data_IF_149787005951
#
_entry.id   IF_149787005951
#
_cell.length_a   1.000
_cell.length_b   1.000
_cell.length_c   1.000
_cell.angle_alpha   90.00
_cell.angle_beta   90.00
_cell.angle_gamma   90.00
#
_symmetry.space_group_name_H-M   'P 1'
#
loop_
_entity.id
_entity.type
_entity.pdbx_description
1 polymer ?
#
# COMPACT_ATOMS: atom_id res chain seq x y z
N UNK A 1 -12.25 -2.67 -57.01
CA UNK A 1 -11.75 -1.13 -56.37
C UNK A 1 -12.04 -1.14 -54.97
N UNK A 2 -13.23 -0.48 -54.87
CA UNK A 2 -13.61 -0.23 -53.40
C UNK A 2 -14.03 -1.26 -52.55
N UNK A 3 -14.29 -2.56 -52.65
CA UNK A 3 -14.36 -3.09 -52.04
C UNK A 3 -13.12 -4.76 -51.16
N UNK A 4 -12.26 -4.04 -52.67
CA UNK A 4 -10.81 -4.67 -52.41
C UNK A 4 -9.87 -3.67 -51.49
N UNK A 5 -10.36 -2.66 -51.42
CA UNK A 5 -9.71 -1.71 -50.74
C UNK A 5 -10.25 -2.51 -48.70
N UNK A 6 -11.67 -2.12 -49.42
CA UNK A 6 -12.54 -2.36 -47.58
C UNK A 6 -12.06 -3.59 -47.47
N UNK A 7 -11.58 -5.08 -47.68
CA UNK A 7 -11.10 -6.34 -47.40
C UNK A 7 -9.57 -5.85 -47.13
N UNK A 8 -8.74 -4.66 -47.71
CA UNK A 8 -7.28 -5.10 -47.16
C UNK A 8 -7.68 -4.16 -45.73
N UNK A 9 -8.83 -3.22 -45.61
CA UNK A 9 -8.40 -2.56 -44.56
C UNK A 9 -8.70 -3.54 -43.54
N UNK A 10 -9.91 -4.36 -43.73
CA UNK A 10 -10.14 -5.53 -42.45
C UNK A 10 -9.01 -5.98 -42.23
N UNK A 11 -8.22 -6.35 -42.96
CA UNK A 11 -7.06 -7.63 -42.52
C UNK A 11 -5.83 -6.72 -41.96
N UNK A 12 -5.92 -5.16 -42.14
CA UNK A 12 -5.04 -4.53 -41.31
C UNK A 12 -5.07 -4.37 -39.95
N UNK A 13 -6.85 -3.78 -39.57
CA UNK A 13 -7.55 -3.56 -38.70
C UNK A 13 -7.00 -4.89 -37.94
N UNK A 14 -7.49 -6.14 -38.19
CA UNK A 14 -7.63 -7.18 -37.68
C UNK A 14 -6.27 -7.92 -37.25
N UNK A 15 -4.65 -7.36 -38.16
CA UNK A 15 -3.73 -7.35 -37.77
C UNK A 15 -3.02 -5.97 -36.29
N UNK A 16 -3.78 -5.21 -36.36
CA UNK A 16 -3.22 -3.89 -35.60
C UNK A 16 -3.92 -4.34 -34.19
N UNK A 17 -5.38 -4.44 -34.34
CA UNK A 17 -6.00 -5.27 -33.30
C UNK A 17 -5.08 -6.11 -32.32
N UNK A 18 -4.80 -7.36 -33.21
CA UNK A 18 -4.01 -8.21 -31.86
C UNK A 18 -2.82 -7.99 -31.73
N UNK A 19 -1.88 -7.08 -32.49
CA UNK A 19 -0.47 -6.92 -32.15
C UNK A 19 -1.15 -5.94 -30.76
N UNK A 20 -1.88 -5.00 -31.04
CA UNK A 20 -2.24 -4.07 -29.28
C UNK A 20 -2.76 -4.99 -28.17
N UNK A 21 -3.33 -6.10 -28.50
CA UNK A 21 -4.09 -6.79 -27.66
C UNK A 21 -2.49 -8.01 -26.91
N UNK A 22 -1.81 -8.04 -27.78
CA UNK A 22 -0.36 -8.83 -27.50
C UNK A 22 0.99 -7.59 -26.73
N UNK A 23 0.88 -6.32 -26.50
CA UNK A 23 1.47 -5.55 -25.66
C UNK A 23 1.75 -5.87 -24.49
N UNK A 24 0.61 -5.90 -23.69
CA UNK A 24 0.36 -5.99 -22.55
C UNK A 24 1.60 -7.32 -22.49
N UNK A 25 1.36 -8.18 -23.05
CA UNK A 25 2.02 -9.46 -22.20
C UNK A 25 3.84 -9.46 -22.97
N UNK A 26 3.58 -9.03 -24.28
CA UNK A 26 5.22 -8.86 -24.38
C UNK A 26 5.94 -7.77 -22.86
N UNK A 27 5.08 -6.58 -22.83
CA UNK A 27 5.02 -5.76 -21.49
C UNK A 27 5.95 -6.64 -19.87
N UNK A 28 4.33 -7.22 -19.84
CA UNK A 28 4.77 -7.93 -18.85
C UNK A 28 5.83 -9.06 -18.66
N UNK A 29 6.26 -9.80 -19.84
CA UNK A 29 7.26 -10.89 -20.22
C UNK A 29 9.08 -9.92 -20.14
N UNK A 30 8.79 -8.62 -20.75
CA UNK A 30 10.12 -8.33 -20.39
C UNK A 30 10.22 -7.61 -18.80
N UNK A 31 8.87 -7.17 -18.01
CA UNK A 31 9.01 -6.75 -16.94
C UNK A 31 10.03 -8.01 -15.79
N UNK A 32 8.96 -9.28 -16.38
CA UNK A 32 9.61 -10.30 -15.34
C UNK A 32 10.76 -10.79 -15.76
N UNK A 33 11.28 -10.86 -16.81
CA UNK A 33 12.33 -10.97 -17.27
C UNK A 33 13.44 -10.29 -16.77
N UNK A 34 13.38 -8.91 -16.64
CA UNK A 34 14.52 -8.37 -16.35
C UNK A 34 14.57 -8.16 -14.26
N UNK A 35 13.24 -8.57 -13.62
CA UNK A 35 13.24 -8.60 -12.21
C UNK A 35 14.00 -10.40 -12.35
N UNK A 36 14.03 -10.92 -13.17
CA UNK A 36 14.92 -12.49 -12.71
C UNK A 36 15.66 -12.47 -13.15
N UNK A 37 16.52 -11.49 -14.02
CA UNK A 37 17.89 -11.47 -14.29
C UNK A 37 18.80 -10.71 -13.19
N UNK A 38 18.24 -9.36 -12.52
CA UNK A 38 18.49 -8.83 -11.58
C UNK A 38 18.64 -9.78 -10.02
N UNK A 39 17.34 -10.64 -9.82
CA UNK A 39 17.35 -11.44 -8.61
C UNK A 39 18.98 -12.69 -8.98
N UNK A 40 19.01 -13.18 -9.57
CA UNK A 40 20.15 -13.78 -10.26
C UNK A 40 21.35 -13.11 -10.36
N UNK A 41 21.23 -11.70 -10.39
CA UNK A 41 22.66 -11.28 -10.33
C UNK A 41 22.90 -10.79 -9.02
N UNK A 42 21.88 -10.39 -7.91
CA UNK A 42 22.05 -10.94 -6.45
C UNK A 42 22.45 -11.66 -5.84
N UNK A 43 21.43 -12.89 -6.12
CA UNK A 43 22.13 -14.09 -5.49
C UNK A 43 23.41 -14.50 -6.14
N UNK A 44 24.25 -14.33 -6.84
CA UNK A 44 25.67 -14.29 -7.42
C UNK A 44 26.43 -13.57 -6.21
N UNK A 45 25.85 -12.20 -6.14
CA UNK A 45 26.52 -11.33 -5.37
C UNK A 45 26.67 -11.77 -3.77
N UNK A 46 25.89 -12.36 -3.27
CA UNK A 46 25.60 -12.72 -2.17
C UNK A 46 26.56 -13.98 -2.19
N UNK A 47 26.37 -14.79 -2.68
CA UNK A 47 27.32 -16.00 -2.95
C UNK A 47 28.77 -16.00 -2.86
N UNK A 48 29.12 -14.78 -3.02
CA UNK A 48 30.89 -14.43 -3.50
C UNK A 48 31.47 -14.04 -1.68
N UNK A 49 30.89 -13.70 -0.79
CA UNK A 49 31.41 -13.66 0.37
C UNK A 49 32.67 -12.52 0.18
N UNK A 50 32.85 -11.92 -0.37
CA UNK A 50 33.76 -10.55 -0.44
C UNK A 50 33.15 -9.05 0.01
N UNK A 51 34.03 -8.84 1.52
CA UNK A 51 33.37 -7.67 1.80
C UNK A 51 34.08 -6.53 0.55
N UNK A 52 33.65 -5.38 -0.24
CA UNK A 52 34.11 -4.55 -0.98
C UNK A 52 34.51 -3.58 0.02
N UNK A 53 35.85 -3.39 0.32
CA UNK A 53 36.72 -1.97 0.74
C UNK A 53 36.97 -1.60 -0.83
N UNK A 54 36.46 0.47 -0.39
CA UNK A 54 37.19 0.93 -1.39
C UNK A 54 38.36 1.62 -0.95
N UNK A 55 39.41 1.82 -1.63
CA UNK A 55 40.21 2.33 -1.55
C UNK A 55 40.72 3.63 -1.91
N UNK A 56 40.63 4.77 -1.51
CA UNK A 56 41.18 6.12 -1.74
C UNK A 56 41.90 6.93 -2.73
N UNK A 57 42.84 5.75 -3.37
CA UNK A 57 44.36 6.15 -4.37
C UNK A 57 43.97 5.89 -5.63
N UNK A 58 43.12 6.41 -6.83
CA UNK A 58 43.46 6.34 -7.87
C UNK A 58 44.02 7.52 -8.75
N UNK A 59 44.83 7.39 -9.69
CA UNK A 59 45.53 8.58 -10.17
C UNK A 59 44.22 9.25 -11.04
N UNK A 60 44.87 10.77 -11.21
CA UNK A 60 43.88 11.06 -12.48
C UNK A 60 44.95 11.43 -13.65
N UNK A 61 44.25 10.88 -14.94
CA UNK A 61 44.67 11.43 -16.10
C UNK A 61 43.77 11.72 -17.07
N UNK A 62 44.29 12.66 -17.91
CA UNK A 62 43.74 13.86 -18.74
C UNK A 62 42.91 12.90 -20.44
N UNK A 63 42.31 13.15 -20.66
CA UNK A 63 42.44 13.04 -21.78
C UNK A 63 40.97 14.40 -23.04
N UNK A 64 41.56 14.43 -23.84
CA UNK A 64 41.32 16.12 -24.24
C UNK A 64 40.13 15.90 -25.30
N UNK A 65 39.44 16.74 -25.04
CA UNK A 65 37.79 17.65 -25.74
C UNK A 65 37.95 17.28 -27.38
N UNK A 66 36.83 16.68 -27.78
CA UNK A 66 35.76 16.98 -28.83
C UNK A 66 34.71 15.77 -28.97
N UNK A 67 33.58 15.84 -29.42
CA UNK A 67 32.80 17.42 -30.10
C UNK A 67 31.24 17.02 -30.17
N UNK A 68 30.63 17.57 -30.33
CA UNK A 68 29.09 17.41 -30.63
C UNK A 68 27.74 17.12 -29.32
N UNK A 69 26.87 18.57 -29.25
CA UNK A 69 25.89 18.38 -28.11
C UNK A 69 24.90 18.10 -29.21
N UNK A 70 24.93 16.51 -28.85
CA UNK A 70 23.36 15.74 -29.10
C UNK A 70 23.32 16.18 -27.63
N UNK A 71 21.72 16.81 -27.51
CA UNK A 71 20.63 16.79 -26.45
C UNK A 71 20.22 15.27 -26.25
N UNK A 72 20.80 14.43 -25.54
CA UNK A 72 20.13 13.06 -24.91
C UNK A 72 19.43 13.76 -23.75
N UNK A 73 18.58 13.65 -23.78
CA UNK A 73 17.88 13.21 -22.42
C UNK A 73 18.38 12.16 -21.79
N UNK A 74 19.29 12.66 -20.67
CA UNK A 74 19.76 11.74 -19.89
C UNK A 74 18.84 11.18 -18.68
N UNK A 75 18.83 9.97 -18.71
CA UNK A 75 17.30 9.37 -17.80
C UNK A 75 17.77 9.86 -16.61
N UNK A 76 17.08 9.72 -15.57
CA UNK A 76 18.15 10.13 -14.33
C UNK A 76 18.89 8.91 -14.13
N UNK A 77 20.13 9.12 -13.07
CA UNK A 77 21.16 8.17 -13.34
C UNK A 77 20.84 7.06 -12.33
N UNK A 78 20.39 5.76 -12.89
CA UNK A 78 19.79 4.72 -12.79
C UNK A 78 21.27 4.19 -11.46
N UNK A 79 20.30 4.37 -10.51
CA UNK A 79 20.45 3.91 -9.07
C UNK A 79 21.43 2.42 -9.14
N UNK A 80 22.70 2.31 -9.34
CA UNK A 80 23.36 0.99 -9.48
C UNK A 80 23.17 0.48 -7.34
N UNK A 81 22.11 0.97 -6.60
CA UNK A 81 21.93 -0.09 -5.87
C UNK A 81 21.47 -1.09 -5.94
N UNK A 82 22.02 -2.13 -5.71
CA UNK A 82 20.68 -3.15 -5.79
C UNK A 82 19.87 -3.54 -5.40
N UNK A 83 18.46 -3.77 -6.09
CA UNK A 83 17.30 -3.70 -6.26
C UNK A 83 16.84 -4.99 -5.44
N UNK A 84 16.87 -4.37 -3.64
CA UNK A 84 16.28 -5.20 -2.57
C UNK A 84 15.08 -5.21 -3.14
N UNK A 85 13.91 -6.12 -3.93
CA UNK A 85 12.68 -6.07 -3.46
C UNK A 85 12.59 -5.76 -2.07
N UNK A 86 11.82 -4.83 -1.50
CA UNK A 86 11.31 -4.14 -0.24
C UNK A 86 10.35 -5.19 0.34
N UNK A 87 10.81 -5.83 1.51
CA UNK A 87 10.03 -6.42 1.96
C UNK A 87 8.24 -5.76 2.30
N UNK A 88 7.93 -5.76 1.05
CA UNK A 88 6.32 -5.56 0.90
C UNK A 88 5.57 -6.41 1.96
N UNK A 89 4.93 -5.91 2.89
CA UNK A 89 3.77 -6.46 4.03
C UNK A 89 3.24 -7.24 2.65
N UNK A 90 3.34 -8.78 3.31
CA UNK A 90 2.40 -10.00 2.25
C UNK A 90 1.19 -9.63 2.11
N UNK A 91 0.43 -9.51 1.09
CA UNK A 91 -1.10 -9.18 1.49
C UNK A 91 -1.83 -10.66 1.63
N UNK A 92 -1.41 -11.19 2.03
CA UNK A 92 -1.51 -12.52 3.04
C UNK A 92 -1.31 -12.35 4.38
N UNK A 93 -0.54 -11.47 4.68
CA UNK A 93 -0.50 -11.23 6.55
C UNK A 93 -0.88 -9.95 6.39
N UNK A 94 -1.41 -8.99 5.34
CA UNK A 94 -2.54 -7.89 5.95
C UNK A 94 -3.98 -8.53 5.51
N UNK A 95 -4.22 -8.93 4.63
CA UNK A 95 -5.65 -9.60 5.12
C UNK A 95 -5.84 -10.43 6.66
N UNK A 96 -4.77 -11.03 6.71
CA UNK A 96 -4.59 -11.75 7.93
C UNK A 96 -4.96 -10.41 9.17
N UNK A 97 -4.14 -9.51 9.15
CA UNK A 97 -4.18 -8.22 10.03
C UNK A 97 -5.41 -8.21 10.29
N UNK A 98 -6.11 -7.57 9.01
CA UNK A 98 -7.87 -7.05 8.58
C UNK A 98 -8.76 -8.03 9.68
N UNK A 99 -8.60 -9.40 8.72
CA UNK A 99 -8.33 -10.58 9.79
C UNK A 99 -9.19 -10.54 11.46
N UNK A 100 -7.79 -10.41 11.52
CA UNK A 100 -8.10 -10.17 13.55
C UNK A 100 -8.77 -8.58 14.05
N UNK A 101 -8.35 -7.93 13.12
CA UNK A 101 -9.32 -7.10 13.56
C UNK A 101 -10.57 -7.19 13.29
N UNK A 102 -10.93 -7.13 12.37
CA UNK A 102 -12.86 -7.66 12.04
C UNK A 102 -12.97 -8.66 13.02
N UNK A 103 -12.37 -9.87 13.83
CA UNK A 103 -13.22 -11.16 14.68
C UNK A 103 -13.11 -10.14 16.17
N UNK A 104 -12.16 -9.17 16.42
CA UNK A 104 -12.91 -8.05 17.04
C UNK A 104 -14.22 -7.96 17.42
N UNK A 105 -14.79 -7.78 16.40
CA UNK A 105 -16.60 -7.13 16.32
C UNK A 105 -16.90 -8.31 17.32
N UNK A 106 -16.55 -9.83 17.02
CA UNK A 106 -17.11 -10.46 17.73
C UNK A 106 -17.16 -10.53 19.13
N UNK A 107 -15.95 -9.82 20.04
CA UNK A 107 -15.65 -10.29 21.13
C UNK A 107 -16.66 -9.11 21.47
N UNK A 108 -16.76 -8.01 20.95
CA UNK A 108 -17.59 -6.56 21.70
C UNK A 108 -18.66 -7.11 21.50
N UNK A 109 -19.58 -7.96 20.80
CA UNK A 109 -21.14 -8.47 20.37
C UNK A 109 -21.04 -9.38 21.77
N UNK A 110 -20.20 -10.32 22.03
CA UNK A 110 -19.84 -11.63 23.01
C UNK A 110 -20.28 -10.50 24.77
N UNK A 111 -19.71 -9.42 24.63
CA UNK A 111 -18.75 -8.76 25.86
C UNK A 111 -19.19 -7.27 26.12
N UNK A 112 -20.65 -6.95 25.46
CA UNK A 112 -21.03 -5.51 25.42
C UNK A 112 -20.43 -4.30 26.47
N UNK A 113 -20.67 -5.26 27.89
CA UNK A 113 -21.07 -4.46 28.93
C UNK A 113 -19.27 -3.78 28.78
N UNK A 114 -18.08 -5.05 28.88
CA UNK A 114 -16.71 -4.47 29.13
C UNK A 114 -16.38 -3.07 27.90
N UNK A 115 -16.97 -2.96 26.46
CA UNK A 115 -16.60 -2.41 25.63
C UNK A 115 -17.17 -1.18 26.07
N UNK A 116 -18.64 -0.79 26.70
CA UNK A 116 -19.45 0.39 27.00
C UNK A 116 -18.84 1.49 27.40
N UNK A 117 -18.20 1.77 28.68
CA UNK A 117 -17.30 2.62 29.19
C UNK A 117 -15.99 3.07 28.45
N UNK A 118 -15.49 2.39 27.54
CA UNK A 118 -14.43 2.12 26.66
C UNK A 118 -13.86 3.55 26.06
N UNK A 119 -13.11 4.46 26.24
CA UNK A 119 -12.72 5.58 24.92
C UNK A 119 -11.63 4.68 23.93
N UNK A 120 -11.44 5.59 23.01
CA UNK A 120 -10.37 5.54 22.04
C UNK A 120 -9.36 4.54 21.89
N UNK A 121 -8.70 5.39 23.26
CA UNK A 121 -7.45 4.64 23.35
C UNK A 121 -7.75 2.83 24.40
N UNK A 122 -8.16 2.93 24.95
CA UNK A 122 -8.73 1.87 25.38
C UNK A 122 -8.98 0.54 24.55
N UNK A 123 -10.00 0.76 23.07
CA UNK A 123 -10.45 0.23 22.12
C UNK A 123 -9.06 -0.04 21.55
N UNK A 124 -8.57 0.88 21.13
CA UNK A 124 -7.23 0.65 20.58
C UNK A 124 -6.27 -0.33 21.13
N UNK A 125 -6.02 -0.04 22.58
CA UNK A 125 -5.33 -1.07 23.24
C UNK A 125 -5.65 -2.55 23.21
N UNK A 126 -7.14 -3.05 23.03
CA UNK A 126 -7.54 -4.26 22.95
C UNK A 126 -7.35 -4.74 21.18
N UNK A 127 -6.76 -3.95 20.34
CA UNK A 127 -6.93 -4.22 18.96
C UNK A 127 -5.05 -4.26 19.24
N UNK A 128 -4.79 -3.78 20.06
CA UNK A 128 -3.44 -3.61 19.71
C UNK A 128 -2.73 -5.65 20.64
N UNK A 129 -3.28 -5.54 22.18
CA UNK A 129 -3.42 -7.15 22.26
C UNK A 129 -3.35 -8.05 21.89
N UNK A 130 -5.03 -8.02 21.29
CA UNK A 130 -4.64 -8.97 20.05
C UNK A 130 -3.91 -9.35 18.33
N UNK A 131 -3.86 -8.34 18.05
CA UNK A 131 -2.75 -8.57 16.99
C UNK A 131 -1.68 -8.68 17.17
N UNK A 132 -0.65 -8.21 18.67
CA UNK A 132 0.23 -8.92 18.99
C UNK A 132 0.36 -10.34 19.25
N UNK A 133 -0.42 -10.59 20.24
CA UNK A 133 -1.02 -12.14 20.47
C UNK A 133 -0.75 -12.91 19.28
N UNK A 134 -0.90 -12.86 17.67
CA UNK A 134 -1.32 -13.29 16.71
C UNK A 134 -0.28 -13.48 15.71
N UNK A 135 0.50 -12.58 16.04
CA UNK A 135 1.61 -12.27 15.12
C UNK A 135 3.20 -12.67 15.91
N UNK A 136 3.18 -12.29 17.36
CA UNK A 136 4.10 -12.64 17.74
C UNK A 136 4.69 -14.23 18.13
N UNK A 137 3.23 -14.97 18.37
CA UNK A 137 3.30 -16.08 18.23
C UNK A 137 3.79 -16.94 17.19
N UNK A 138 4.40 -16.06 16.11
CA UNK A 138 4.46 -17.07 14.48
C UNK A 138 5.50 -17.07 14.20
N UNK A 139 6.51 -16.43 15.53
CA UNK A 139 7.90 -15.89 15.20
C UNK A 139 8.37 -15.44 14.30
N UNK A 140 7.16 -14.08 13.99
CA UNK A 140 7.55 -13.11 13.42
C UNK A 140 8.05 -12.30 14.00
N UNK A 141 9.13 -11.65 13.57
CA UNK A 141 9.53 -10.34 14.25
C UNK A 141 9.22 -9.20 14.18
N UNK A 142 7.91 -9.08 13.70
CA UNK A 142 7.28 -7.76 13.38
C UNK A 142 6.01 -7.93 14.67
N UNK A 143 5.85 -6.53 15.55
CA UNK A 143 5.69 -6.17 16.37
C UNK A 143 4.86 -5.11 16.08
N UNK A 144 3.30 -4.90 16.97
CA UNK A 144 2.42 -3.73 16.52
C UNK A 144 2.85 -2.49 17.92
N UNK A 145 3.47 -1.65 17.46
CA UNK A 145 3.39 -0.69 18.16
C UNK A 145 2.79 0.55 18.44
N UNK A 146 2.50 1.53 19.10
CA UNK A 146 1.62 2.80 19.52
C UNK A 146 2.80 4.23 18.86
N UNK A 147 1.97 4.94 18.17
CA UNK A 147 2.75 5.74 17.93
C UNK A 147 1.31 7.17 17.71
N UNK A 148 1.42 8.36 18.51
CA UNK A 148 0.56 9.10 18.67
C UNK A 148 -0.62 8.29 20.09
N UNK A 149 -1.79 9.15 19.44
CA UNK A 149 -2.68 8.54 20.68
C UNK A 149 -3.56 7.58 19.97
N UNK A 150 -3.79 7.81 18.61
CA UNK A 150 -4.84 7.12 17.90
C UNK A 150 -4.19 6.16 16.74
N UNK A 151 -3.09 5.95 16.79
CA UNK A 151 -2.28 5.11 15.51
C UNK A 151 -1.88 3.78 16.24
N UNK A 152 -2.01 2.67 15.29
CA UNK A 152 -1.46 1.33 15.78
C UNK A 152 -0.13 1.29 14.32
N UNK A 153 0.71 0.96 14.79
CA UNK A 153 1.57 0.96 13.61
C UNK A 153 2.40 -0.21 13.65
N UNK A 154 2.37 -1.67 12.70
CA UNK A 154 3.55 -2.40 12.34
C UNK A 154 5.34 -2.02 12.01
N UNK A 155 6.02 -2.58 12.87
CA UNK A 155 7.54 -2.33 12.35
C UNK A 155 7.86 -3.63 12.29
N UNK A 156 8.46 -3.74 11.27
CA UNK A 156 9.82 -5.21 10.95
C UNK A 156 10.94 -3.66 10.32
N UNK A 157 11.53 -4.01 11.61
CA UNK A 157 13.05 -3.26 12.02
C UNK A 157 12.44 -1.78 11.72
N UNK A 158 13.35 -0.64 11.10
CA UNK A 158 13.47 0.81 11.54
C UNK A 158 11.78 0.69 10.25
N UNK A 159 11.23 0.16 9.85
CA UNK A 159 10.08 0.63 8.85
C UNK A 159 8.74 0.07 9.30
N UNK A 160 8.18 1.13 9.02
CA UNK A 160 6.41 0.99 9.15
C UNK A 160 5.97 0.20 8.10
N UNK A 161 5.18 -0.82 7.95
CA UNK A 161 4.84 -2.08 7.23
C UNK A 161 3.13 -1.99 7.01
N UNK A 162 2.69 -1.57 7.97
CA UNK A 162 0.98 -0.90 7.93
C UNK A 162 0.84 0.10 9.91
N UNK A 163 0.05 0.60 8.85
CA UNK A 163 -0.72 1.47 9.73
C UNK A 163 -1.83 1.77 9.88
N UNK A 164 -2.28 1.92 10.91
CA UNK A 164 -4.29 1.98 10.99
C UNK A 164 -4.39 2.99 12.13
N UNK A 165 -5.43 3.97 11.38
CA UNK A 165 -6.01 5.28 12.79
C UNK A 165 -7.38 4.52 13.26
N UNK A 166 -7.80 4.30 14.26
CA UNK A 166 -8.35 4.61 15.15
C UNK A 166 -9.38 5.61 15.33
N UNK A 167 -10.71 5.78 14.94
CA UNK A 167 -11.43 7.08 15.48
C UNK A 167 -12.76 6.44 15.57
N UNK A 168 -13.33 7.23 16.70
CA UNK A 168 -15.24 7.43 17.23
C UNK A 168 -15.79 8.13 15.74
N UNK A 169 -16.91 7.61 15.24
CA UNK A 169 -17.65 8.36 14.77
C UNK A 169 -18.04 9.54 14.99
N UNK A 170 -18.15 10.33 14.82
CA UNK A 170 -18.38 11.77 15.18
C UNK A 170 -19.16 12.67 13.72
N UNK A 171 -19.45 11.99 13.06
CA UNK A 171 -19.90 12.70 11.14
C UNK A 171 -18.58 12.74 10.47
N UNK A 172 -19.09 13.11 9.22
CA UNK A 172 -17.58 13.34 8.16
C UNK A 172 -16.79 13.57 7.95
N UNK A 173 -17.00 15.07 8.75
CA UNK A 173 -15.51 15.73 8.56
C UNK A 173 -14.47 15.66 10.15
N UNK A 174 -14.84 14.54 11.11
CA UNK A 174 -14.16 14.00 11.86
C UNK A 174 -12.74 12.70 10.97
N UNK A 175 -14.41 12.14 9.88
CA UNK A 175 -13.65 10.84 9.89
C UNK A 175 -12.69 11.11 8.32
N UNK A 176 -12.85 12.50 7.63
CA UNK A 176 -12.17 13.14 6.83
C UNK A 176 -10.61 13.85 7.64
N UNK A 177 -10.63 14.21 8.71
CA UNK A 177 -9.30 14.81 9.29
C UNK A 177 -8.71 12.99 9.95
N UNK A 178 -9.65 12.40 9.78
CA UNK A 178 -8.61 10.91 10.51
C UNK A 178 -7.96 10.14 8.67
N UNK A 179 -8.51 10.59 7.73
CA UNK A 179 -7.80 10.02 6.19
C UNK A 179 -6.75 11.06 6.05
N UNK A 180 -7.00 12.51 6.50
CA UNK A 180 -5.65 13.49 6.66
C UNK A 180 -4.56 12.72 7.82
N UNK A 181 -5.05 12.90 8.28
CA UNK A 181 -3.99 12.14 9.60
C UNK A 181 -3.46 10.75 9.44
N UNK A 182 -4.03 9.99 8.98
CA UNK A 182 -3.36 8.16 8.38
C UNK A 182 -2.31 9.01 7.21
N UNK A 183 -2.90 9.90 6.13
CA UNK A 183 -1.91 10.12 5.09
C UNK A 183 -0.45 10.49 5.61
N UNK A 184 -0.60 11.51 6.45
CA UNK A 184 0.21 12.20 7.54
C UNK A 184 1.74 11.65 7.60
N UNK A 185 0.85 10.17 8.74
CA UNK A 185 1.84 9.54 8.73
C UNK A 185 2.64 8.15 7.81
N UNK A 186 1.61 8.06 6.66
CA UNK A 186 2.53 7.59 5.55
C UNK A 186 3.12 7.60 4.61
N UNK A 187 4.64 7.51 5.10
CA UNK A 187 5.46 7.67 4.43
C UNK A 187 5.46 6.86 2.68
N UNK A 188 6.47 7.39 1.93
CA UNK A 188 6.36 7.50 0.52
C UNK A 188 6.85 5.40 0.80
N UNK A 189 6.94 4.84 1.50
CA UNK A 189 6.76 3.40 1.13
C UNK A 189 5.67 2.41 2.11
N UNK A 190 4.83 3.24 2.43
CA UNK A 190 3.45 2.59 3.05
C UNK A 190 2.35 2.38 1.69
N UNK A 191 2.43 0.96 1.34
CA UNK A 191 1.56 0.44 0.09
C UNK A 191 -0.08 0.29 1.06
N UNK A 192 -0.12 0.49 2.06
CA UNK A 192 -1.14 -0.29 3.17
C UNK A 192 -1.61 -0.02 4.34
N UNK A 193 -2.93 0.71 4.46
CA UNK A 193 -3.44 1.29 5.75
C UNK A 193 -4.37 0.41 6.42
N UNK A 194 -5.23 0.87 7.47
CA UNK A 194 -6.31 0.86 7.59
C UNK A 194 -6.79 2.19 8.37
N UNK A 195 -8.40 1.59 8.61
CA UNK A 195 -9.01 2.77 9.24
C UNK A 195 -10.24 1.88 10.13
N UNK A 196 -9.92 2.41 11.56
CA UNK A 196 -11.35 1.71 12.24
C UNK A 196 -11.74 2.85 13.21
N UNK A 197 -13.27 2.74 12.05
CA UNK A 197 -14.28 3.26 12.44
C UNK A 197 -15.22 2.85 13.95
N UNK A 198 -15.16 3.72 15.06
CA UNK A 198 -16.05 2.91 16.08
C UNK A 198 -17.40 3.93 16.14
N UNK A 199 -18.33 2.99 16.17
CA UNK A 199 -19.36 3.81 15.74
C UNK A 199 -20.52 3.60 16.93
N UNK A 200 -20.39 4.72 17.67
CA UNK A 200 -21.44 4.20 19.05
C UNK A 200 -23.00 4.92 18.94
N UNK A 201 -23.78 4.04 18.73
CA UNK A 201 -25.16 4.75 18.53
C UNK A 201 -25.87 5.71 17.42
N UNK A 202 -24.59 5.66 16.52
CA UNK A 202 -25.74 5.72 15.46
C UNK A 202 -26.04 4.83 14.03
N UNK A 203 -27.14 4.90 13.27
CA UNK A 203 -27.14 3.52 12.20
C UNK A 203 -26.23 3.12 11.35
N UNK A 204 -25.68 2.20 11.53
CA UNK A 204 -24.57 1.66 11.22
C UNK A 204 -24.81 1.76 9.30
N UNK A 205 -25.77 1.60 8.54
CA UNK A 205 -25.73 2.39 6.88
C UNK A 205 -26.31 4.08 7.09
N UNK A 206 -26.00 4.41 8.40
CA UNK A 206 -26.03 5.96 7.72
C UNK A 206 -24.44 6.35 8.28
N UNK A 207 -23.64 5.41 9.19
CA UNK A 207 -21.98 5.79 8.84
C UNK A 207 -20.90 4.89 7.81
N UNK A 208 -21.93 4.02 6.76
CA UNK A 208 -21.16 3.79 5.92
C UNK A 208 -21.51 4.06 4.98
N UNK A 209 -22.51 5.15 4.87
CA UNK A 209 -22.83 6.11 3.68
C UNK A 209 -22.02 7.51 3.68
N UNK A 210 -22.22 7.70 4.93
CA UNK A 210 -21.27 8.65 5.14
C UNK A 210 -19.41 9.05 4.68
N UNK A 211 -19.18 7.40 5.52
CA UNK A 211 -17.79 7.13 4.79
C UNK A 211 -17.43 7.32 3.73
N UNK A 212 -18.22 6.52 2.75
CA UNK A 212 -18.08 6.37 1.26
C UNK A 212 -17.92 7.88 0.93
N UNK A 213 -18.99 8.56 1.25
CA UNK A 213 -19.33 10.00 0.81
C UNK A 213 -17.90 10.76 1.00
N UNK A 214 -17.71 10.92 2.01
CA UNK A 214 -16.49 11.54 2.49
C UNK A 214 -14.96 10.58 2.00
N UNK A 215 -14.98 9.56 1.80
CA UNK A 215 -13.81 9.20 1.28
C UNK A 215 -13.77 9.67 -0.29
N UNK A 216 -14.90 9.15 -1.13
CA UNK A 216 -14.96 9.71 -2.32
C UNK A 216 -14.66 11.12 -2.82
N UNK A 217 -14.98 12.02 -1.71
CA UNK A 217 -15.04 14.04 -1.25
C UNK A 217 -13.53 14.05 -1.33
N UNK A 218 -12.75 12.76 -0.88
CA UNK A 218 -11.39 13.43 -0.36
C UNK A 218 -10.63 13.63 -1.36
N UNK A 219 -9.36 14.56 -1.16
CA UNK A 219 -8.53 15.34 -2.56
C UNK A 219 -7.72 14.04 -3.04
N UNK A 220 -7.57 12.65 -1.87
CA UNK A 220 -6.46 12.23 -2.02
C UNK A 220 -7.28 10.87 -2.61
N UNK A 221 -8.45 11.13 -3.39
CA UNK A 221 -9.24 9.51 -3.77
C UNK A 221 -8.81 9.62 -4.92
N UNK A 222 -8.57 8.25 -5.37
CA UNK A 222 -8.63 7.43 -6.42
C UNK A 222 -9.60 6.56 -7.37
N UNK A 223 -9.90 5.64 -6.11
CA UNK A 223 -10.60 5.10 -6.92
C UNK A 223 -11.44 3.95 -5.51
N UNK A 224 -13.04 3.19 -5.73
CA UNK A 224 -13.18 2.28 -5.03
C UNK A 224 -12.69 1.21 -5.30
N UNK A 225 -12.19 -0.18 -4.36
CA UNK A 225 -11.99 -1.60 -4.80
C UNK A 225 -13.24 -2.60 -4.25
N UNK A 226 -13.45 -3.07 -5.34
CA UNK A 226 -14.48 -4.10 -4.65
C UNK A 226 -13.88 -5.24 -3.81
N UNK A 227 -14.64 -4.99 -2.56
CA UNK A 227 -14.31 -5.68 -1.54
C UNK A 227 -15.02 -6.14 -0.28
N UNK A 228 -15.77 -7.73 -1.09
CA UNK A 228 -16.89 -8.14 -0.26
C UNK A 228 -17.38 -8.13 1.16
N UNK A 229 -17.26 -6.81 1.95
CA UNK A 229 -17.68 -7.07 3.28
C UNK A 229 -18.53 -5.89 3.90
N UNK A 230 -19.58 -6.43 4.54
CA UNK A 230 -20.62 -5.65 5.45
C UNK A 230 -20.58 -4.86 6.14
N UNK A 231 -19.34 -4.39 6.70
CA UNK A 231 -18.81 -3.71 7.53
C UNK A 231 -18.24 -2.69 7.18
N UNK A 232 -17.30 -2.87 6.04
CA UNK A 232 -16.15 -1.67 5.47
C UNK A 232 -16.09 -1.44 4.19
N UNK A 233 -15.38 -0.84 3.81
CA UNK A 233 -14.77 -0.51 2.24
C UNK A 233 -13.37 -1.00 2.29
N UNK A 234 -13.12 -0.65 0.94
CA UNK A 234 -11.42 -0.41 0.23
C UNK A 234 -11.64 0.78 -0.85
N UNK A 235 -10.78 1.09 0.16
CA UNK A 235 -10.06 2.36 -1.48
C UNK A 235 -9.29 2.45 -1.79
N UNK A 236 -8.60 3.06 -3.09
CA UNK A 236 -6.96 3.49 -3.24
C UNK A 236 -6.95 5.10 -3.29
N UNK A 237 -6.30 5.50 -2.07
CA UNK A 237 -5.59 7.05 -2.34
C UNK A 237 -4.49 7.10 -2.64
N UNK A 238 -4.07 8.71 -2.69
CA UNK A 238 -2.30 8.89 -3.34
C UNK A 238 -2.01 9.35 -1.94
N UNK A 239 -0.83 9.55 -1.86
CA UNK A 239 0.19 9.99 -0.82
C UNK A 239 -0.01 11.85 -0.97
N UNK A 240 0.17 12.35 -0.30
CA UNK A 240 0.14 13.65 -0.57
C UNK A 240 1.28 14.50 -1.05
N UNK A 241 2.56 13.81 -1.07
CA UNK A 241 3.72 14.35 -1.79
C UNK A 241 3.92 13.89 -3.05
N UNK A 242 2.77 12.64 -3.54
CA UNK A 242 3.38 12.15 -5.00
C UNK A 242 1.52 11.44 -5.53
N UNK A 243 1.09 12.14 -6.54
CA UNK A 243 0.25 11.19 -7.20
C UNK A 243 -0.27 10.06 -7.63
N UNK A 244 1.22 9.64 -8.03
CA UNK A 244 1.43 8.34 -8.54
C UNK A 244 1.90 7.26 -7.57
N UNK A 245 2.01 7.38 -6.43
CA UNK A 245 1.94 6.80 -5.30
C UNK A 245 0.66 6.28 -4.56
N UNK A 246 -0.10 4.86 -4.67
CA UNK A 246 -1.04 5.00 -4.82
C UNK A 246 -0.96 3.76 -3.04
N UNK A 247 -1.98 3.98 -2.66
CA UNK A 247 -2.06 3.52 -1.30
C UNK A 247 -3.17 2.89 -0.82
N UNK A 248 -3.44 1.27 -0.77
CA UNK A 248 -4.80 1.23 -0.25
C UNK A 248 -5.00 0.85 1.33
N UNK A 249 -5.87 1.62 1.36
CA UNK A 249 -6.83 2.08 2.70
C UNK A 249 -8.24 1.21 2.86
N UNK A 250 -8.25 0.65 3.93
CA UNK A 250 -9.13 -0.56 4.52
C UNK A 250 -9.77 0.05 5.61
N UNK A 251 -11.03 0.99 5.20
CA UNK A 251 -11.78 0.76 6.40
C UNK A 251 -12.98 0.13 6.82
N UNK A 252 -12.52 0.20 8.52
CA UNK A 252 -13.43 -1.17 9.07
C UNK A 252 -14.73 -0.34 9.80
N UNK A 253 -16.25 -1.09 9.62
CA UNK A 253 -16.83 0.01 10.63
C UNK A 253 -17.05 -1.20 11.63
N UNK A 254 -16.77 -0.95 13.44
CA UNK A 254 -17.53 -0.92 14.12
C UNK A 254 -18.70 -1.05 15.37
N UNK A 255 -19.26 -1.79 15.51
CA UNK A 255 -20.34 -1.09 16.76
C UNK A 255 -19.85 -1.36 17.60
N UNK A 256 -20.01 -0.19 18.68
CA UNK A 256 -19.36 -0.05 20.00
C UNK A 256 -20.68 0.08 20.97
N UNK A 257 -21.25 -0.46 21.92
CA UNK A 257 -22.13 -0.57 22.85
C UNK A 257 -22.13 0.12 23.48
N UNK A 258 -23.75 1.14 24.12
CA UNK A 258 -23.93 2.22 24.36
C UNK A 258 -24.30 1.91 26.06
#
# INVERSE_FOLDING_TARGET
MLTEIEQHIGWQRSMIDAHNASLPNVADQAIQERRARLLVQSQRAESLGIPIRRRDDAPKTYAVATARRAVMSTPPPATTAQFKPEPVWAVEQYEHALKVMQDMALVMERSPDAFRSMDEEALRQHFLVQLNGQFEGKASGETFNMSGKTDILLREGDRNVFISECKFWKGPKAYGDAIDQLLSYATWRDSKAAILVFNRGTETSTVLKGIDAATQAHKNFKRAVDWAHESGFRYILHSNEDVNREMTVTVLVFHVPK
#
